data_IF_868407518934
#
_entry.id   IF_868407518934
#
_cell.length_a   1.000
_cell.length_b   1.000
_cell.length_c   1.000
_cell.angle_alpha   90.00
_cell.angle_beta   90.00
_cell.angle_gamma   90.00
#
_symmetry.space_group_name_H-M   'P 1'
#
loop_
_entity.id
_entity.type
_entity.pdbx_description
1 polymer ?
#
# COMPACT_ATOMS: atom_id res chain seq x y z
N UNK A 1 -56.44 46.75 53.39
CA UNK A 1 -54.27 46.42 53.80
C UNK A 1 -54.41 45.06 53.91
N UNK A 2 -53.04 44.33 53.12
CA UNK A 2 -52.30 43.63 53.14
C UNK A 2 -52.17 43.30 51.47
N UNK A 3 -50.72 43.56 51.24
CA UNK A 3 -50.34 43.78 49.68
C UNK A 3 -49.60 42.33 49.84
N UNK A 4 -49.95 41.42 48.81
CA UNK A 4 -49.57 40.42 48.60
C UNK A 4 -48.04 40.29 47.33
N UNK A 5 -47.06 40.32 47.40
CA UNK A 5 -45.91 40.41 46.92
C UNK A 5 -46.06 39.07 45.82
N UNK A 6 -46.33 38.84 44.66
CA UNK A 6 -45.82 37.85 43.85
C UNK A 6 -44.44 37.56 43.24
N UNK A 7 -43.65 37.04 43.63
CA UNK A 7 -42.55 36.82 43.08
C UNK A 7 -42.32 36.00 41.64
N UNK A 8 -42.09 36.14 40.55
CA UNK A 8 -41.65 35.82 39.42
C UNK A 8 -40.32 34.90 39.31
N UNK A 9 -40.65 33.50 38.95
CA UNK A 9 -39.68 33.26 38.95
C UNK A 9 -39.20 33.20 37.37
N UNK A 10 -38.17 33.73 36.91
CA UNK A 10 -37.15 33.66 35.83
C UNK A 10 -36.88 32.23 35.56
N UNK A 11 -37.30 31.22 35.18
CA UNK A 11 -36.18 30.25 34.52
C UNK A 11 -35.41 30.31 33.61
N UNK A 12 -34.44 30.62 33.23
CA UNK A 12 -33.40 30.32 32.63
C UNK A 12 -33.28 29.66 32.00
N UNK A 13 -33.96 29.11 30.53
CA UNK A 13 -33.77 27.43 30.28
C UNK A 13 -32.11 27.62 29.59
N UNK A 14 -31.10 27.33 29.75
CA UNK A 14 -29.68 26.69 29.39
C UNK A 14 -29.61 26.02 27.93
N UNK A 15 -30.38 26.32 27.00
CA UNK A 15 -30.26 25.59 25.46
C UNK A 15 -28.61 25.46 25.56
N UNK A 16 -28.12 24.38 25.74
CA UNK A 16 -27.32 23.01 25.46
C UNK A 16 -27.15 22.83 24.25
N UNK A 17 -26.67 24.02 22.88
CA UNK A 17 -26.56 23.32 21.81
C UNK A 17 -25.31 22.48 21.91
N UNK A 18 -25.22 20.89 21.31
CA UNK A 18 -24.39 19.99 21.26
C UNK A 18 -24.53 20.17 19.78
N UNK A 19 -23.16 20.75 19.37
CA UNK A 19 -22.52 20.76 18.63
C UNK A 19 -21.90 19.45 17.72
N UNK A 20 -22.94 18.90 17.46
CA UNK A 20 -22.53 17.37 16.47
C UNK A 20 -21.61 17.72 15.70
N UNK A 21 -19.84 17.93 15.97
CA UNK A 21 -18.76 17.70 14.66
C UNK A 21 -19.18 16.01 13.96
N UNK A 22 -20.11 16.32 13.20
CA UNK A 22 -19.92 15.22 12.29
C UNK A 22 -18.36 15.13 11.80
N UNK A 23 -17.55 14.21 11.83
CA UNK A 23 -16.19 14.05 10.94
C UNK A 23 -16.88 13.38 10.32
N UNK A 24 -17.04 13.63 8.90
CA UNK A 24 -17.63 13.49 7.71
C UNK A 24 -16.24 12.74 6.89
N UNK A 25 -16.00 11.56 7.55
CA UNK A 25 -14.69 11.05 6.72
C UNK A 25 -14.82 10.95 5.44
N UNK A 26 -14.92 11.35 4.52
CA UNK A 26 -14.81 11.29 3.15
C UNK A 26 -14.89 9.93 2.66
N UNK A 27 -16.08 9.17 2.12
CA UNK A 27 -15.76 8.00 1.66
C UNK A 27 -14.59 7.67 0.91
N UNK A 28 -13.84 6.95 1.07
CA UNK A 28 -12.35 6.53 0.49
C UNK A 28 -12.81 5.99 -0.91
N UNK A 29 -12.90 6.89 -1.82
CA UNK A 29 -13.34 6.33 -3.54
C UNK A 29 -12.09 5.65 -4.18
N UNK A 30 -10.73 5.61 -3.24
CA UNK A 30 -9.81 4.98 -3.50
C UNK A 30 -10.10 3.78 -4.33
N UNK A 31 -10.20 3.09 -4.14
CA UNK A 31 -10.90 1.51 -4.32
C UNK A 31 -11.90 1.23 -5.59
N UNK A 32 -12.54 2.21 -5.88
CA UNK A 32 -13.30 2.50 -7.34
C UNK A 32 -12.30 2.76 -8.47
N UNK A 33 -11.03 3.16 -7.98
CA UNK A 33 -10.39 3.98 -9.36
C UNK A 33 -9.63 2.56 -10.06
N UNK A 34 -9.14 2.95 -11.26
CA UNK A 34 -8.83 1.96 -12.21
C UNK A 34 -7.38 1.32 -11.42
N UNK A 35 -6.68 0.22 -11.75
CA UNK A 35 -5.59 -0.16 -11.09
C UNK A 35 -4.54 0.44 -11.00
N UNK A 36 -4.04 1.28 -12.89
CA UNK A 36 -3.90 2.12 -12.90
C UNK A 36 -3.49 3.12 -12.62
N UNK A 37 -4.16 4.18 -11.98
CA UNK A 37 -4.27 5.07 -10.66
C UNK A 37 -4.09 4.45 -9.52
N UNK A 38 -4.88 3.78 -9.22
CA UNK A 38 -4.58 2.85 -7.88
C UNK A 38 -2.49 3.16 -7.38
N UNK A 39 -2.39 2.46 -8.46
CA UNK A 39 -0.81 1.69 -8.58
C UNK A 39 -0.03 3.09 -7.96
N UNK A 40 -0.28 4.12 -8.83
CA UNK A 40 0.21 5.53 -8.54
C UNK A 40 0.64 5.83 -7.08
N UNK A 41 1.72 6.41 -7.19
CA UNK A 41 2.63 6.99 -5.44
C UNK A 41 3.66 6.00 -4.82
N UNK A 42 4.02 6.17 -3.83
CA UNK A 42 5.12 5.72 -3.33
C UNK A 42 4.60 5.17 -2.17
N UNK A 43 5.20 3.16 -2.36
CA UNK A 43 4.97 2.38 -1.28
C UNK A 43 6.02 1.77 -0.68
N UNK A 44 6.47 1.86 0.58
CA UNK A 44 7.01 1.14 0.94
C UNK A 44 7.01 -0.30 1.57
N UNK A 45 8.76 -0.82 1.13
CA UNK A 45 8.23 -2.54 1.14
C UNK A 45 8.33 -2.69 2.74
N UNK A 46 7.35 -3.82 3.34
CA UNK A 46 7.29 -4.37 4.40
C UNK A 46 7.36 -5.83 4.60
N UNK A 47 7.22 -6.56 3.55
CA UNK A 47 7.70 -7.46 3.36
C UNK A 47 8.17 -8.35 2.02
N UNK A 48 9.63 -9.00 2.25
CA UNK A 48 10.17 -9.55 0.96
C UNK A 48 9.84 -11.40 1.41
N UNK A 49 9.48 -11.86 0.68
CA UNK A 49 9.22 -13.54 1.26
C UNK A 49 9.80 -14.14 -0.06
N UNK A 50 10.70 -15.29 -0.25
CA UNK A 50 11.38 -16.31 -1.52
C UNK A 50 10.61 -17.67 -0.72
N UNK A 51 9.62 -18.39 -2.15
CA UNK A 51 9.42 -19.80 -1.63
C UNK A 51 10.03 -20.42 -2.99
N UNK A 52 10.86 -21.04 -2.16
CA UNK A 52 11.94 -22.21 -3.24
C UNK A 52 11.10 -23.37 -3.66
N UNK A 53 11.24 -23.76 -5.26
CA UNK A 53 10.43 -25.02 -5.41
C UNK A 53 11.03 -26.14 -6.22
N UNK A 54 12.04 -27.09 -5.92
CA UNK A 54 12.66 -27.77 -7.02
C UNK A 54 12.00 -28.68 -7.84
N UNK A 55 11.82 -28.93 -9.10
CA UNK A 55 11.55 -30.50 -9.49
C UNK A 55 10.07 -29.97 -9.27
N UNK A 56 9.65 -28.48 -8.99
CA UNK A 56 7.74 -28.52 -9.04
C UNK A 56 7.38 -28.79 -6.89
N UNK A 57 8.27 -29.43 -6.74
CA UNK A 57 8.14 -29.41 -5.40
C UNK A 57 8.62 -28.57 -4.41
N UNK A 58 7.91 -28.35 -3.34
CA UNK A 58 8.14 -26.76 -2.34
C UNK A 58 9.35 -27.18 -1.51
N UNK A 59 9.85 -26.75 -1.30
CA UNK A 59 11.27 -26.94 -0.41
C UNK A 59 11.51 -26.36 1.09
N UNK A 60 11.09 -24.52 0.04
CA UNK A 60 11.38 -24.20 1.67
C UNK A 60 10.76 -22.63 1.40
N UNK A 61 10.69 -22.28 2.60
CA UNK A 61 10.31 -20.44 2.63
C UNK A 61 10.95 -19.38 3.80
N UNK A 62 11.78 -18.54 3.06
CA UNK A 62 12.58 -17.66 3.77
C UNK A 62 12.14 -16.24 3.53
N UNK A 63 12.05 -15.39 4.77
CA UNK A 63 11.77 -13.90 4.99
C UNK A 63 12.81 -13.28 4.81
N UNK A 64 13.12 -12.37 3.70
CA UNK A 64 14.35 -11.46 3.38
C UNK A 64 13.80 -9.88 4.43
N UNK A 65 12.80 -9.41 4.39
CA UNK A 65 12.65 -8.52 4.82
C UNK A 65 11.26 -8.49 5.28
N UNK A 66 11.49 -7.93 6.65
CA UNK A 66 9.94 -7.64 7.53
C UNK A 66 9.40 -6.47 8.20
N UNK A 67 10.41 -5.87 8.02
CA UNK A 67 9.73 -4.53 8.65
C UNK A 67 10.41 -3.05 7.60
N UNK A 68 8.82 -2.70 7.26
CA UNK A 68 9.42 -1.51 6.91
C UNK A 68 10.71 -0.36 7.72
N UNK A 69 10.51 0.42 6.00
CA UNK A 69 12.29 0.98 6.15
C UNK A 69 11.90 2.20 5.13
N UNK A 70 11.76 3.31 5.19
CA UNK A 70 11.16 4.34 4.48
C UNK A 70 12.57 4.65 3.17
N UNK A 71 13.84 4.21 3.44
CA UNK A 71 14.65 4.07 2.40
C UNK A 71 14.25 2.84 1.04
N UNK A 72 13.39 1.81 1.67
CA UNK A 72 12.69 0.34 0.95
C UNK A 72 11.46 0.72 0.08
N UNK A 73 11.86 1.55 -1.04
CA UNK A 73 10.34 1.51 -1.51
C UNK A 73 10.23 1.14 -2.82
N UNK A 74 9.20 1.28 -3.61
CA UNK A 74 8.46 0.82 -4.92
C UNK A 74 7.84 2.73 -5.26
N UNK A 75 7.80 3.03 -6.38
CA UNK A 75 7.49 4.68 -6.89
C UNK A 75 7.01 4.30 -7.77
N UNK A 76 5.87 4.55 -8.28
CA UNK A 76 5.05 4.53 -9.69
C UNK A 76 3.96 6.36 -10.03
N UNK A 77 5.29 6.64 -10.60
CA UNK A 77 4.24 8.27 -11.16
C UNK A 77 3.21 8.06 -12.46
N UNK A 78 2.48 8.91 -12.78
CA UNK A 78 1.66 8.60 -13.44
C UNK A 78 1.84 8.87 -14.88
N UNK A 79 2.80 9.66 -15.14
CA UNK A 79 3.36 10.06 -16.19
C UNK A 79 4.02 8.38 -17.32
N UNK A 80 4.07 7.03 -16.27
CA UNK A 80 4.48 5.79 -16.47
C UNK A 80 6.04 5.60 -16.07
N UNK A 81 6.43 7.04 -15.09
CA UNK A 81 8.21 6.46 -14.47
C UNK A 81 8.12 5.70 -13.48
N UNK A 82 8.88 4.78 -13.28
CA UNK A 82 9.47 3.88 -12.22
C UNK A 82 10.34 4.02 -11.63
N UNK A 83 10.82 3.52 -10.26
CA UNK A 83 11.73 3.76 -9.33
C UNK A 83 11.63 2.32 -8.07
N UNK A 84 12.55 1.74 -8.17
CA UNK A 84 12.37 0.57 -6.91
C UNK A 84 13.93 0.55 -6.18
N UNK A 85 13.67 0.91 -4.70
CA UNK A 85 14.99 0.97 -3.65
C UNK A 85 14.60 -0.58 -3.13
N UNK A 86 16.35 -0.90 -2.65
CA UNK A 86 16.07 -1.66 -1.55
C UNK A 86 17.27 -1.67 -0.71
N UNK A 87 17.82 -1.60 0.39
CA UNK A 87 18.19 -1.38 1.32
C UNK A 87 19.33 -0.04 1.03
N UNK A 88 20.69 0.10 1.09
CA UNK A 88 21.46 1.66 0.37
C UNK A 88 22.01 1.36 -0.59
N UNK A 89 21.41 0.36 -1.89
CA UNK A 89 21.59 0.33 -3.05
C UNK A 89 21.06 1.45 -3.89
N UNK A 90 22.04 2.13 -4.65
CA UNK A 90 20.99 2.99 -6.49
C UNK A 90 19.50 2.39 -6.70
N UNK A 91 18.66 3.31 -6.55
CA UNK A 91 17.56 2.36 -7.05
C UNK A 91 17.69 2.44 -8.57
N UNK A 92 16.75 1.10 -8.94
CA UNK A 92 16.69 0.72 -9.62
C UNK A 92 15.56 1.72 -10.57
N UNK A 93 15.84 2.77 -11.75
CA UNK A 93 15.22 3.40 -12.48
C UNK A 93 15.14 3.12 -14.10
N UNK A 94 13.72 3.69 -14.30
CA UNK A 94 13.32 3.66 -15.89
C UNK A 94 11.75 4.00 -15.96
N UNK A 95 10.72 2.75 -16.53
CA UNK A 95 9.38 3.44 -17.13
C UNK A 95 8.93 1.70 -16.16
N UNK A 96 7.46 2.01 -16.13
CA UNK A 96 6.40 0.77 -16.16
C UNK A 96 5.29 0.63 -17.27
N UNK A 97 4.96 -0.44 -17.22
CA UNK A 97 3.22 -0.48 -18.12
C UNK A 97 2.71 -1.65 -17.21
N UNK A 98 1.58 -1.29 -17.72
CA UNK A 98 0.51 -2.69 -17.13
C UNK A 98 0.63 -3.80 -18.18
N UNK A 99 0.53 -5.23 -17.77
CA UNK A 99 0.37 -6.33 -18.52
C UNK A 99 -0.89 -6.95 -18.78
N UNK A 100 -1.71 -6.89 -19.26
CA UNK A 100 -2.92 -7.52 -18.92
C UNK A 100 -3.60 -7.38 -17.79
N UNK A 101 -4.72 -7.98 -16.75
CA UNK A 101 -5.55 -7.52 -15.76
C UNK A 101 -4.93 -7.22 -14.41
N UNK A 102 -3.37 -8.09 -14.27
CA UNK A 102 -2.81 -8.05 -13.08
C UNK A 102 -1.13 -8.27 -13.19
N UNK A 103 -0.54 -8.01 -14.44
CA UNK A 103 0.47 -7.68 -14.61
C UNK A 103 1.29 -6.18 -14.53
N UNK A 104 2.38 -6.27 -13.99
CA UNK A 104 3.24 -4.75 -14.04
C UNK A 104 4.61 -5.54 -14.56
N UNK A 105 4.88 -4.48 -16.00
CA UNK A 105 6.74 -4.67 -16.28
C UNK A 105 7.31 -3.56 -16.22
N UNK A 106 8.31 -3.55 -15.52
CA UNK A 106 9.22 -2.54 -15.51
C UNK A 106 10.63 -2.54 -16.48
N UNK A 107 10.91 -1.48 -17.41
CA UNK A 107 11.95 -1.77 -18.37
C UNK A 107 12.55 -0.33 -17.46
N UNK A 108 13.39 -1.21 -16.44
CA UNK A 108 14.21 -0.06 -15.26
C UNK A 108 15.80 -0.52 -15.37
N UNK A 109 16.65 0.31 -15.28
CA UNK A 109 18.16 -0.26 -14.91
C UNK A 109 18.45 -0.24 -13.91
N UNK A 110 19.75 -0.94 -12.89
CA UNK A 110 20.63 -2.09 -13.18
C UNK A 110 19.05 -3.59 -14.00
N UNK A 111 17.85 -3.63 -13.15
CA UNK A 111 16.94 -4.80 -12.94
C UNK A 111 15.76 -4.23 -13.27
N UNK A 112 15.58 -5.02 -14.53
CA UNK A 112 13.92 -5.02 -14.92
C UNK A 112 13.07 -6.31 -13.78
N UNK A 113 11.99 -5.70 -13.54
CA UNK A 113 11.01 -6.36 -12.58
C UNK A 113 9.77 -6.85 -13.35
N UNK A 114 9.09 -8.38 -13.32
CA UNK A 114 8.01 -8.32 -14.02
C UNK A 114 6.95 -9.20 -12.72
N UNK A 115 5.91 -8.55 -12.55
CA UNK A 115 5.07 -8.72 -11.38
C UNK A 115 3.92 -8.89 -11.91
N UNK A 116 3.52 -10.27 -11.03
CA UNK A 116 2.00 -10.18 -11.01
C UNK A 116 0.82 -9.64 -9.65
N UNK A 117 -0.06 -8.95 -9.91
CA UNK A 117 -0.88 -8.45 -9.25
C UNK A 117 -1.21 -9.52 -7.78
N UNK A 118 -1.04 -9.26 -6.71
CA UNK A 118 -2.00 -10.38 -5.83
C UNK A 118 -2.98 -9.55 -5.19
N UNK A 119 -3.00 -8.40 -4.60
CA UNK A 119 -4.15 -7.48 -3.93
C UNK A 119 -3.39 -6.09 -4.23
N UNK A 120 -4.09 -5.55 -4.24
CA UNK A 120 -3.97 -3.53 -4.32
C UNK A 120 -5.16 -3.13 -4.04
N UNK A 121 -4.93 -2.39 -3.15
CA UNK A 121 -5.83 -1.53 -2.38
C UNK A 121 -4.90 -0.37 -2.09
N UNK A 122 -5.83 1.02 -1.64
CA UNK A 122 -5.52 2.15 -1.25
C UNK A 122 -3.88 2.15 -0.07
N UNK A 123 -3.85 1.32 0.51
CA UNK A 123 -2.75 0.75 1.76
C UNK A 123 -1.87 -0.37 1.52
N UNK A 124 -2.37 -1.11 0.83
CA UNK A 124 -1.80 -2.01 0.18
C UNK A 124 -1.36 -2.85 -0.87
N UNK A 125 -0.13 -3.10 -1.18
CA UNK A 125 -0.10 -3.64 -2.50
C UNK A 125 0.82 -5.09 -2.47
N UNK A 126 0.47 -5.98 -3.14
CA UNK A 126 1.20 -7.22 -3.28
C UNK A 126 1.37 -7.53 -4.38
N UNK A 127 2.95 -8.08 -4.47
CA UNK A 127 3.25 -8.83 -6.08
C UNK A 127 3.78 -9.79 -5.51
N UNK A 128 3.73 -10.58 -6.90
CA UNK A 128 4.62 -11.81 -6.85
C UNK A 128 5.51 -11.87 -7.98
N UNK A 129 7.02 -12.20 -8.07
CA UNK A 129 7.56 -12.87 -9.40
C UNK A 129 7.88 -13.91 -9.06
N UNK A 130 8.29 -14.71 -10.53
CA UNK A 130 9.11 -16.10 -10.41
C UNK A 130 10.06 -15.69 -11.27
N UNK A 131 11.17 -16.56 -10.79
CA UNK A 131 12.55 -16.66 -11.22
C UNK A 131 13.60 -17.42 -11.04
N UNK A 132 15.04 -17.74 -11.08
CA UNK A 132 16.21 -18.37 -10.62
C UNK A 132 16.87 -16.75 -9.65
N UNK A 133 17.04 -17.58 -8.38
CA UNK A 133 18.04 -17.08 -7.62
C UNK A 133 19.62 -18.07 -7.33
N UNK A 134 20.77 -17.49 -7.63
CA UNK A 134 21.88 -17.71 -7.51
C UNK A 134 22.15 -19.05 -6.23
N UNK A 135 21.61 -18.23 -5.13
CA UNK A 135 21.68 -19.09 -4.10
C UNK A 135 21.23 -20.26 -4.04
N UNK A 136 20.05 -20.92 -5.25
CA UNK A 136 19.47 -21.80 -5.74
C UNK A 136 19.46 -22.58 -6.54
N UNK A 137 20.80 -22.80 -7.24
CA UNK A 137 20.69 -23.44 -8.65
C UNK A 137 19.84 -24.50 -9.20
N UNK A 138 18.84 -24.62 -10.12
CA UNK A 138 18.02 -24.62 -10.83
C UNK A 138 16.56 -25.20 -10.09
N UNK A 139 16.46 -24.06 -8.87
CA UNK A 139 14.92 -24.00 -8.32
C UNK A 139 14.23 -22.86 -9.07
N UNK A 140 12.39 -23.10 -8.96
CA UNK A 140 11.93 -22.31 -9.55
C UNK A 140 12.12 -21.33 -7.64
N UNK A 141 11.76 -19.93 -8.05
CA UNK A 141 12.00 -18.96 -6.79
C UNK A 141 10.70 -18.25 -7.13
N UNK A 142 9.75 -18.50 -6.17
CA UNK A 142 8.74 -17.60 -6.22
C UNK A 142 9.21 -16.00 -5.25
N UNK A 143 9.19 -14.89 -5.62
CA UNK A 143 9.46 -13.75 -4.66
C UNK A 143 8.06 -13.30 -4.14
N UNK A 144 7.73 -13.13 -3.35
CA UNK A 144 6.40 -12.24 -2.85
C UNK A 144 6.75 -10.97 -2.22
N UNK A 145 6.37 -10.09 -2.73
CA UNK A 145 6.91 -8.28 -1.97
C UNK A 145 5.39 -7.83 -1.58
N UNK A 146 5.61 -7.39 -0.08
CA UNK A 146 4.15 -6.72 0.13
C UNK A 146 4.69 -5.34 0.60
N UNK A 147 3.65 -4.20 0.09
CA UNK A 147 3.92 -2.90 0.33
C UNK A 147 2.92 -2.41 0.85
N UNK A 148 3.13 -1.15 1.33
CA UNK A 148 2.31 0.06 2.46
C UNK A 148 2.51 1.15 2.12
N UNK A 149 1.51 2.05 2.25
CA UNK A 149 1.42 3.33 2.49
C UNK A 149 1.27 3.87 3.58
#
# INVERSE_FOLDING_TARGET
MKTLFGALFVTAGLFSLVLFTGSCSKPDHSADLPKEQQVVGTWTIQRIQLRIYQGGVFIKDTILKQTPHPTNYVKFDANGAFEYRFNTYAPDAGTYQFSGSDGIVSNSLPQSYNWKMLTLTNVLFTVVSTGSDPAYPGALVERYQTFVR
#
